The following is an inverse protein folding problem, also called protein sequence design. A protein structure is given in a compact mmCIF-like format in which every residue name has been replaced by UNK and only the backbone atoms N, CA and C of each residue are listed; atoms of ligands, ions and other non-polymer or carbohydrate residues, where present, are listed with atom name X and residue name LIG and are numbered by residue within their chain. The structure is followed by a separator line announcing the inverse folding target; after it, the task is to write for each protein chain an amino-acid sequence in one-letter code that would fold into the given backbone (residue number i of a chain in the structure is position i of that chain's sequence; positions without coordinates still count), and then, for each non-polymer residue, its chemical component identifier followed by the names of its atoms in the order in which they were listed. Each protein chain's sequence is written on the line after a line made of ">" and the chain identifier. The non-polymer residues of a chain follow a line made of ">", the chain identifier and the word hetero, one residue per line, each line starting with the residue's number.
data_IF_474551413274
#
_entry.id   IF_474551413274
#
_cell.length_a   1.000
_cell.length_b   1.000
_cell.length_c   1.000
_cell.angle_alpha   90.00
_cell.angle_beta   90.00
_cell.angle_gamma   90.00
#
_symmetry.space_group_name_H-M   'P 1'
#
loop_
_entity.id
_entity.type
_entity.pdbx_description
1 polymer ?
#
# COMPACT_ATOMS: atom_id res chain seq x y z
N UNK A 1 -1.74 -12.72 -14.43
CA UNK A 1 -3.17 -13.49 -14.56
C UNK A 1 -3.10 -14.52 -13.85
N UNK A 2 -3.00 -15.54 -13.42
CA UNK A 2 -3.60 -17.40 -12.93
C UNK A 2 -4.81 -17.41 -13.41
N UNK A 3 -4.69 -17.97 -14.33
CA UNK A 3 -5.54 -18.76 -15.00
C UNK A 3 -6.31 -20.52 -14.31
N UNK A 4 -5.59 -20.54 -13.32
CA UNK A 4 -6.17 -21.27 -12.11
C UNK A 4 -7.59 -20.51 -11.93
N UNK A 5 -7.35 -19.34 -11.74
CA UNK A 5 -8.11 -18.39 -10.54
C UNK A 5 -8.86 -17.20 -11.52
N UNK A 6 -10.14 -17.83 -12.59
CA UNK A 6 -10.10 -16.69 -13.56
C UNK A 6 -11.12 -15.32 -12.63
N UNK A 7 -10.62 -14.08 -13.27
CA UNK A 7 -12.00 -13.57 -12.68
C UNK A 7 -12.94 -13.28 -13.53
N UNK A 8 -13.76 -13.05 -12.50
CA UNK A 8 -15.34 -13.09 -13.03
C UNK A 8 -16.36 -12.03 -12.46
N UNK A 9 -17.15 -11.63 -13.51
CA UNK A 9 -17.75 -10.40 -13.63
C UNK A 9 -19.51 -11.04 -12.95
N UNK A 10 -19.77 -10.18 -12.05
CA UNK A 10 -21.38 -10.85 -11.77
C UNK A 10 -22.20 -9.92 -11.04
N UNK A 11 -22.58 -9.13 -12.44
CA UNK A 11 -23.41 -7.57 -12.21
C UNK A 11 -22.59 -6.62 -12.78
N UNK A 12 -22.11 -5.98 -11.21
CA UNK A 12 -21.52 -4.63 -11.11
C UNK A 12 -20.37 -5.38 -10.16
N UNK A 13 -19.78 -6.34 -10.05
CA UNK A 13 -18.89 -6.94 -8.60
C UNK A 13 -17.93 -7.77 -9.82
N UNK A 14 -16.65 -7.84 -9.21
CA UNK A 14 -15.85 -8.67 -9.79
C UNK A 14 -15.39 -9.45 -8.90
N UNK A 15 -15.02 -10.52 -8.79
CA UNK A 15 -14.46 -11.86 -8.17
C UNK A 15 -13.17 -12.24 -8.55
N UNK A 16 -12.58 -11.72 -8.16
CA UNK A 16 -10.75 -12.26 -8.15
C UNK A 16 -10.49 -13.04 -6.91
N UNK A 17 -9.14 -13.49 -7.00
CA UNK A 17 -7.96 -13.59 -6.25
C UNK A 17 -7.57 -12.49 -5.79
N UNK A 18 -6.46 -12.10 -4.98
CA UNK A 18 -5.56 -11.18 -4.33
C UNK A 18 -6.57 -9.76 -3.74
N UNK A 19 -7.37 -10.08 -3.01
CA UNK A 19 -8.68 -9.75 -2.83
C UNK A 19 -7.71 -9.11 -1.33
N UNK A 20 -6.82 -9.65 -0.97
CA UNK A 20 -5.82 -9.28 0.66
C UNK A 20 -4.55 -8.59 0.16
N UNK A 21 -4.72 -9.39 -0.93
CA UNK A 21 -2.85 -8.94 -1.86
C UNK A 21 -3.10 -8.52 -3.40
N UNK A 22 -3.07 -6.94 -3.63
CA UNK A 22 -3.60 -5.96 -2.81
C UNK A 22 -4.88 -5.67 -2.98
N UNK A 23 -5.63 -6.32 -3.11
CA UNK A 23 -7.07 -5.65 -3.66
C UNK A 23 -7.75 -4.99 -2.84
N UNK A 24 -7.61 -4.91 -1.08
CA UNK A 24 -7.91 -4.27 0.01
C UNK A 24 -7.28 -2.31 -0.11
N UNK A 25 -6.30 -2.78 -0.55
CA UNK A 25 -5.10 -1.25 -0.72
C UNK A 25 -5.50 -0.52 -1.77
N UNK A 26 -5.85 -1.02 -2.54
CA UNK A 26 -6.73 -0.24 -3.69
C UNK A 26 -8.24 0.38 -3.39
N UNK A 27 -8.91 -0.48 -2.72
CA UNK A 27 -9.85 -0.08 -1.76
C UNK A 27 -9.76 1.36 -1.22
N UNK A 28 -9.06 1.03 -0.07
CA UNK A 28 -8.09 1.80 1.25
C UNK A 28 -7.78 3.36 -0.02
N UNK A 29 -7.15 3.25 -0.95
CA UNK A 29 -6.30 4.57 -1.85
C UNK A 29 -7.56 4.98 -2.55
N UNK A 30 -8.54 4.30 -3.02
CA UNK A 30 -9.51 5.37 -3.83
C UNK A 30 -10.34 5.59 -3.13
N UNK A 31 -10.91 5.27 -2.04
CA UNK A 31 -12.24 6.02 -0.91
C UNK A 31 -11.09 6.88 -0.03
N UNK A 32 -10.13 6.88 0.22
CA UNK A 32 -9.46 8.03 0.72
C UNK A 32 -9.12 9.26 -0.30
N UNK A 33 -9.05 9.34 -1.20
CA UNK A 33 -8.91 9.96 -2.50
C UNK A 33 -10.30 10.80 -2.67
N UNK A 34 -11.45 9.65 -3.19
CA UNK A 34 -12.79 10.06 -2.75
C UNK A 34 -13.08 10.98 -1.20
N UNK A 35 -12.81 10.92 -0.28
CA UNK A 35 -12.74 11.76 0.87
C UNK A 35 -12.08 13.09 0.56
N UNK A 36 -10.91 12.63 0.41
CA UNK A 36 -9.56 14.18 0.29
C UNK A 36 -10.56 15.10 -0.64
N UNK A 37 -10.79 14.80 -1.78
CA UNK A 37 -11.67 15.36 -2.92
C UNK A 37 -12.64 16.51 -2.22
N UNK A 38 -13.52 16.17 -1.02
CA UNK A 38 -14.43 17.07 -0.65
C UNK A 38 -13.86 17.74 -0.10
N UNK A 39 -12.39 17.87 0.08
CA UNK A 39 -11.54 19.41 0.43
C UNK A 39 -10.66 19.35 -0.24
N UNK A 40 -11.15 19.66 -1.51
CA UNK A 40 -10.55 19.96 -3.07
C UNK A 40 -9.63 21.36 -3.27
N UNK A 41 -10.88 22.17 -2.62
CA UNK A 41 -10.39 23.75 -2.70
C UNK A 41 -9.30 24.11 -1.46
N UNK A 42 -9.07 23.10 -0.54
CA UNK A 42 -7.99 23.52 0.80
C UNK A 42 -7.01 23.21 0.09
N UNK A 43 -6.51 22.31 -0.77
CA UNK A 43 -5.90 21.68 -1.11
C UNK A 43 -4.22 22.91 -1.54
N UNK A 44 -2.80 22.45 -0.88
CA UNK A 44 -2.03 23.11 -1.39
C UNK A 44 -1.08 22.55 -2.22
N UNK A 45 -1.76 21.42 -2.21
CA UNK A 45 -0.28 19.95 -3.17
C UNK A 45 -1.51 19.20 -3.61
N UNK A 46 -0.53 18.68 -4.85
CA UNK A 46 -1.57 18.07 -5.82
C UNK A 46 -1.41 16.49 -5.42
N UNK A 47 -2.48 15.40 -5.77
CA UNK A 47 -2.21 13.89 -5.20
C UNK A 47 -2.18 13.35 -6.86
N UNK A 48 -1.05 12.25 -6.69
CA UNK A 48 -0.94 11.50 -8.05
C UNK A 48 -1.08 10.22 -7.12
N UNK A 49 -1.97 9.18 -8.06
CA UNK A 49 -1.95 7.73 -7.74
C UNK A 49 -1.24 6.84 -8.46
N UNK A 50 -0.61 5.91 -8.73
CA UNK A 50 -0.35 5.08 -9.28
C UNK A 50 -0.37 3.52 -8.82
N UNK A 51 -0.79 2.98 -9.77
CA UNK A 51 -1.41 1.38 -9.69
C UNK A 51 -0.33 1.21 -10.73
N UNK A 52 0.31 0.11 -9.88
CA UNK A 52 1.46 -0.68 -10.66
C UNK A 52 0.84 -2.54 -11.22
N UNK A 53 1.03 -2.72 -11.62
CA UNK A 53 1.36 -4.51 -12.25
C UNK A 53 2.30 -5.38 -12.00
N UNK A 54 2.57 -6.89 -12.20
CA UNK A 54 3.94 -7.59 -11.93
C UNK A 54 4.25 -7.31 -10.58
N UNK A 55 4.14 -6.98 -9.50
CA UNK A 55 4.69 -6.57 -8.52
C UNK A 55 5.35 -7.43 -7.80
N UNK A 56 4.51 -9.02 -8.06
CA UNK A 56 4.88 -10.40 -7.56
C UNK A 56 6.45 -10.79 -8.65
N UNK A 57 5.96 -10.06 -9.68
CA UNK A 57 7.48 -10.73 -10.85
C UNK A 57 8.02 -9.57 -10.52
N UNK A 58 9.43 -9.79 -9.58
CA UNK A 58 10.05 -8.76 -9.28
C UNK A 58 10.00 -6.87 -9.26
N UNK A 59 8.92 -6.75 -9.09
CA UNK A 59 8.68 -5.41 -8.99
C UNK A 59 8.46 -4.59 -10.32
N UNK A 60 8.27 -5.53 -11.41
CA UNK A 60 8.82 -5.22 -12.79
C UNK A 60 7.82 -4.09 -13.03
N UNK A 61 6.45 -3.62 -12.81
CA UNK A 61 5.57 -2.49 -13.20
C UNK A 61 6.25 -1.42 -12.82
N UNK A 62 6.54 -0.75 -11.23
CA UNK A 62 6.93 0.10 -10.78
C UNK A 62 8.53 0.35 -11.26
N UNK A 63 9.27 -1.00 -11.11
CA UNK A 63 10.37 -0.53 -12.43
C UNK A 63 10.55 0.16 -13.50
N UNK A 64 9.39 -0.40 -14.69
CA UNK A 64 9.14 0.37 -15.49
C UNK A 64 8.75 1.25 -15.77
N UNK A 65 8.07 2.01 -14.33
CA UNK A 65 7.55 3.18 -14.22
C UNK A 65 8.67 4.45 -13.95
N UNK A 66 9.10 3.77 -12.99
CA UNK A 66 10.53 4.63 -12.67
C UNK A 66 11.52 4.86 -13.60
N UNK A 67 11.64 3.75 -14.48
CA UNK A 67 12.58 3.72 -15.81
C UNK A 67 12.41 4.74 -16.89
N UNK A 68 10.96 4.64 -17.23
CA UNK A 68 10.46 4.73 -18.60
C UNK A 68 9.13 6.05 -18.21
N UNK A 69 8.66 6.23 -17.27
CA UNK A 69 7.53 7.31 -16.91
C UNK A 69 7.97 8.15 -15.92
N UNK A 70 9.12 8.67 -15.66
CA UNK A 70 10.11 9.46 -14.62
C UNK A 70 9.15 10.65 -13.94
N UNK A 71 8.57 11.31 -14.98
CA UNK A 71 7.53 12.56 -14.88
C UNK A 71 6.48 11.91 -14.33
N UNK A 72 6.11 11.32 -13.38
CA UNK A 72 5.17 10.44 -12.82
C UNK A 72 5.71 10.73 -11.17
N UNK A 73 7.14 11.02 -11.33
CA UNK A 73 7.50 11.22 -9.71
C UNK A 73 8.34 12.82 -9.57
N UNK A 74 8.22 13.57 -10.64
CA UNK A 74 8.32 14.58 -10.87
C UNK A 74 7.79 15.49 -9.39
N UNK A 75 8.18 16.33 -9.21
CA UNK A 75 7.66 17.15 -7.88
C UNK A 75 6.85 16.26 -7.13
N UNK A 76 7.16 14.98 -6.78
CA UNK A 76 6.66 14.28 -5.46
C UNK A 76 7.57 14.36 -4.48
N UNK A 77 6.69 14.78 -3.56
CA UNK A 77 7.34 15.54 -1.86
C UNK A 77 7.35 14.14 -0.98
N UNK A 78 6.51 13.03 -1.07
CA UNK A 78 6.17 12.13 -0.20
C UNK A 78 5.05 11.19 -0.94
N UNK A 79 5.52 10.22 -0.39
CA UNK A 79 5.12 8.51 -1.15
C UNK A 79 4.48 8.05 0.23
N UNK A 80 3.03 7.68 0.03
CA UNK A 80 2.42 6.41 0.56
C UNK A 80 2.08 4.96 0.16
N UNK A 81 2.74 4.07 0.34
CA UNK A 81 2.83 2.69 -0.23
C UNK A 81 1.80 2.04 0.99
N UNK A 82 0.87 1.23 0.34
CA UNK A 82 -0.37 0.80 1.20
C UNK A 82 -0.01 -0.63 0.01
N UNK A 83 0.71 -1.84 0.93
CA UNK A 83 1.11 -2.86 1.09
C UNK A 83 0.39 -4.04 1.60
N UNK A 84 0.32 -5.59 1.27
CA UNK A 84 -0.68 -6.43 1.81
C UNK A 84 0.11 -7.23 1.99
N UNK A 85 0.57 -7.85 3.42
CA UNK A 85 0.39 -9.21 4.08
C UNK A 85 -0.16 -9.84 4.75
N UNK A 86 -1.25 -9.05 5.40
CA UNK A 86 -2.46 -10.13 6.32
C UNK A 86 -3.68 -9.56 5.95
N UNK A 87 -4.56 -10.00 6.23
CA UNK A 87 -6.04 -9.53 6.51
C UNK A 87 -6.63 -8.91 7.70
N UNK A 88 -5.70 -9.02 8.67
CA UNK A 88 -6.01 -8.38 9.83
C UNK A 88 -4.66 -7.74 10.48
N UNK A 89 -5.21 -7.09 11.98
CA UNK A 89 -4.74 -6.02 12.69
C UNK A 89 -4.49 -4.53 12.21
N UNK A 90 -3.97 -3.56 12.63
CA UNK A 90 -3.75 -2.33 12.34
C UNK A 90 -3.26 -2.32 11.31
N UNK A 91 -3.27 -1.09 10.71
CA UNK A 91 -2.14 -0.73 9.35
C UNK A 91 -0.71 -0.11 10.04
N UNK A 92 0.03 -0.96 9.81
CA UNK A 92 1.35 -0.75 10.46
C UNK A 92 2.33 -0.23 9.80
N UNK A 93 2.80 1.01 9.81
CA UNK A 93 3.69 1.66 9.85
C UNK A 93 5.53 1.04 9.77
N UNK A 94 5.23 0.07 9.19
CA UNK A 94 6.40 -1.14 8.97
C UNK A 94 7.81 -0.62 8.71
N UNK A 95 8.03 0.41 7.33
CA UNK A 95 8.95 0.88 6.81
C UNK A 95 8.92 2.96 6.35
N UNK A 96 9.69 3.03 6.14
CA UNK A 96 10.09 4.59 5.98
C UNK A 96 11.49 4.51 4.72
N UNK A 97 10.91 6.14 4.03
CA UNK A 97 12.63 6.49 3.40
C UNK A 97 13.47 6.41 4.65
N UNK A 98 15.09 6.89 4.35
CA UNK A 98 15.59 7.33 5.21
C UNK A 98 16.01 8.72 5.58
N UNK A 99 16.33 9.00 6.59
CA UNK A 99 16.03 10.73 7.21
C UNK A 99 14.81 10.98 7.68
N UNK A 100 14.35 9.81 8.13
CA UNK A 100 12.66 9.86 7.81
C UNK A 100 11.97 10.74 9.70
N UNK A 101 12.50 11.21 10.12
CA UNK A 101 12.47 12.10 11.36
C UNK A 101 10.90 13.14 11.02
N UNK A 102 11.14 13.81 9.90
CA UNK A 102 9.57 14.53 9.41
C UNK A 102 8.70 14.14 9.20
N UNK A 103 9.08 12.97 8.38
CA UNK A 103 8.06 11.54 8.07
C UNK A 103 7.11 10.93 9.10
N UNK A 104 8.24 10.64 9.67
CA UNK A 104 7.49 9.96 11.32
C UNK A 104 6.90 10.64 11.87
N UNK A 105 7.02 12.16 12.59
CA UNK A 105 6.48 13.17 13.00
C UNK A 105 5.53 13.42 12.31
N UNK A 106 5.10 13.79 10.92
CA UNK A 106 3.82 14.15 10.07
C UNK A 106 3.01 13.04 10.23
N UNK A 107 3.35 11.62 10.41
CA UNK A 107 2.62 10.43 10.78
C UNK A 107 1.75 10.50 12.07
N UNK A 108 2.79 10.58 13.05
CA UNK A 108 1.97 10.83 14.67
C UNK A 108 1.15 11.87 14.90
N UNK A 109 1.57 13.27 13.85
CA UNK A 109 0.78 14.17 14.09
C UNK A 109 -0.47 14.22 13.51
N UNK A 110 -0.72 13.57 12.59
CA UNK A 110 -1.61 13.50 11.75
C UNK A 110 -2.69 12.09 11.45
N UNK A 111 -1.73 10.96 11.94
CA UNK A 111 -3.08 9.65 12.02
C UNK A 111 -3.59 9.90 13.27
N UNK A 112 -4.98 8.91 13.08
CA UNK A 112 -5.95 9.16 14.04
C UNK A 112 -5.46 7.85 15.09
N UNK A 113 -4.94 6.97 14.49
CA UNK A 113 -4.44 5.77 15.19
C UNK A 113 -3.26 5.47 14.47
N UNK A 114 -1.85 5.80 15.29
CA UNK A 114 -0.75 5.71 14.48
C UNK A 114 0.46 4.35 15.37
N UNK A 115 0.30 3.70 14.13
CA UNK A 115 0.46 2.21 15.22
C UNK A 115 2.35 1.96 14.49
N UNK A 116 3.02 2.05 14.91
CA UNK A 116 4.39 1.47 14.18
C UNK A 116 5.37 1.31 15.75
N UNK A 117 6.62 0.87 15.17
CA UNK A 117 7.48 0.72 16.23
C UNK A 117 9.03 0.11 15.66
N UNK A 118 9.98 0.79 16.13
CA UNK A 118 11.14 0.96 15.65
C UNK A 118 11.93 -0.79 15.17
N UNK A 119 11.55 -1.73 15.92
CA UNK A 119 11.80 -2.83 15.48
C UNK A 119 11.72 -3.37 14.35
N UNK A 120 10.11 -3.11 14.05
CA UNK A 120 9.61 -3.76 12.65
C UNK A 120 10.27 -3.89 11.25
N UNK A 121 10.95 -2.50 11.20
CA UNK A 121 11.97 -1.55 10.40
C UNK A 121 13.00 -2.54 10.14
N UNK A 122 13.49 -2.76 11.17
CA UNK A 122 15.15 -3.68 11.09
C UNK A 122 14.49 -4.80 10.96
N UNK A 123 13.81 -5.26 11.39
CA UNK A 123 13.13 -6.92 11.13
C UNK A 123 12.61 -7.00 9.57
N UNK A 124 11.90 -6.20 8.68
CA UNK A 124 11.64 -6.25 7.34
C UNK A 124 12.73 -5.98 6.57
N UNK A 125 13.81 -5.36 6.79
CA UNK A 125 14.78 -4.88 6.34
C UNK A 125 16.31 -6.54 6.03
N UNK A 126 15.43 -7.29 7.40
CA UNK A 126 16.60 -8.82 7.03
C UNK A 126 15.41 -9.81 6.41
N UNK A 127 14.19 -9.33 5.87
CA UNK A 127 13.61 -10.16 5.02
C UNK A 127 13.71 -10.41 3.69
N UNK A 128 13.68 -11.24 2.95
CA UNK A 128 14.41 -11.42 1.24
C UNK A 128 13.40 -10.83 0.55
N UNK A 129 12.33 -10.14 1.06
CA UNK A 129 11.04 -9.85 0.78
C UNK A 129 11.07 -7.85 0.21
N UNK A 130 10.51 -7.34 -1.01
CA UNK A 130 10.88 -5.99 -1.33
C UNK A 130 9.11 -5.71 -1.64
N UNK A 131 8.50 -4.72 -1.76
CA UNK A 131 7.43 -3.95 -2.06
C UNK A 131 8.34 -2.85 -3.19
N UNK A 132 7.31 -2.70 -3.49
CA UNK A 132 7.20 -0.98 -4.79
C UNK A 132 8.49 0.01 -4.04
N UNK A 133 7.99 0.20 -2.91
CA UNK A 133 8.55 1.20 -2.28
C UNK A 133 9.69 1.06 -2.27
N UNK A 134 10.73 -0.14 -2.37
CA UNK A 134 12.17 -0.21 -2.94
C UNK A 134 12.60 0.50 -3.76
N UNK A 135 12.04 0.57 -4.58
CA UNK A 135 12.49 1.47 -5.78
C UNK A 135 12.22 3.15 -5.92
N UNK A 136 11.91 3.02 -4.53
CA UNK A 136 11.67 5.26 -4.27
C UNK A 136 12.13 5.65 -3.27
N UNK A 137 12.21 4.73 -2.07
CA UNK A 137 12.36 4.67 -0.89
C UNK A 137 14.28 5.53 -0.45
N UNK A 138 15.01 5.77 -1.37
CA UNK A 138 16.36 6.12 -1.18
C UNK A 138 16.20 7.43 -1.79
N UNK A 139 15.13 7.74 -2.75
CA UNK A 139 15.27 9.31 -3.68
C UNK A 139 14.14 9.97 -2.82
N UNK A 140 12.81 9.42 -2.45
CA UNK A 140 11.57 10.09 -2.45
C UNK A 140 11.37 9.60 -0.89
N UNK A 141 11.29 11.15 -0.03
CA UNK A 141 10.47 10.84 1.42
C UNK A 141 9.07 9.88 1.34
N UNK A 142 9.18 9.22 2.12
CA UNK A 142 7.84 7.84 1.99
C UNK A 142 7.78 7.23 3.01
N UNK A 143 6.67 6.44 3.15
CA UNK A 143 5.76 5.45 4.27
C UNK A 143 5.27 4.68 3.65
N UNK A 144 5.72 3.37 4.08
CA UNK A 144 4.91 1.81 3.55
C UNK A 144 4.42 1.35 4.66
N UNK A 145 3.23 0.82 4.59
CA UNK A 145 1.85 0.45 5.30
C UNK A 145 1.52 -0.93 4.74
N UNK A 146 1.68 -1.92 6.08
CA UNK A 146 0.38 -2.91 5.77
C UNK A 146 -0.02 -3.60 6.82
N UNK A 147 -1.13 -4.33 6.62
CA UNK A 147 -1.56 -5.21 7.74
C UNK A 147 -0.80 -6.49 7.59
N UNK A 148 -0.46 -6.74 8.89
CA UNK A 148 0.44 -8.43 9.03
C UNK A 148 0.16 -9.17 10.10
N UNK A 149 -0.74 -9.33 10.73
CA UNK A 149 -1.74 -10.19 11.42
C UNK A 149 -2.38 -11.14 9.98
N UNK A 150 -2.39 -12.57 11.02
CA UNK A 150 -2.68 -14.19 10.45
C UNK A 150 -2.13 -13.85 8.74
N UNK A 151 -0.67 -13.72 8.41
CA UNK A 151 0.15 -13.92 7.40
C UNK A 151 -0.36 -15.68 7.00
N UNK A 152 -1.05 -16.20 7.03
CA UNK A 152 -1.36 -17.53 6.49
C UNK A 152 -2.32 -17.41 5.41
N UNK A 153 -2.89 -16.70 5.31
CA UNK A 153 -3.97 -15.88 3.97
C UNK A 153 -2.94 -15.86 2.84
N UNK A 154 -2.07 -15.04 2.99
CA UNK A 154 -1.18 -14.54 2.02
C UNK A 154 -0.65 -15.35 1.14
N UNK A 155 -0.35 -15.06 0.08
CA UNK A 155 -0.29 -15.97 -1.40
C UNK A 155 -0.71 -17.59 -1.13
N UNK A 156 -2.31 -17.28 -0.19
CA UNK A 156 -2.52 -18.47 -0.73
C UNK A 156 -4.25 -18.77 -1.03
N UNK A 157 -4.76 -19.95 -1.36
CA UNK A 157 -6.27 -20.07 -1.69
C UNK A 157 -7.36 -18.74 -0.67
N UNK A 158 -6.58 -18.26 0.48
CA UNK A 158 -7.15 -17.82 1.56
C UNK A 158 -7.25 -16.02 1.30
N UNK A 159 -6.46 -16.02 0.37
CA UNK A 159 -6.54 -14.67 -0.32
C UNK A 159 -7.99 -14.54 -1.48
N UNK A 160 -9.24 -14.19 -0.48
CA UNK A 160 -10.42 -13.87 -1.18
C UNK A 160 -11.07 -12.81 0.20
N UNK A 161 -12.48 -12.39 -1.00
CA UNK A 161 -13.19 -11.74 0.02
C UNK A 161 -13.60 -11.76 1.38
N UNK A 162 -13.71 -13.43 1.54
CA UNK A 162 -14.83 -13.75 2.85
C UNK A 162 -13.62 -13.44 3.99
N UNK A 163 -12.11 -13.78 4.05
CA UNK A 163 -11.13 -13.39 4.79
C UNK A 163 -10.55 -12.24 4.79
N UNK A 164 -11.49 -10.90 4.35
CA UNK A 164 -10.71 -9.66 4.22
C UNK A 164 -11.69 -8.75 5.35
N UNK A 165 -11.13 -8.05 6.50
CA UNK A 165 -11.19 -7.44 7.57
C UNK A 165 -11.77 -6.00 7.54
N UNK A 166 -13.04 -5.91 8.27
CA UNK A 166 -13.36 -4.35 7.68
C UNK A 166 -12.66 -3.42 8.67
N UNK A 167 -12.28 -4.11 9.99
CA UNK A 167 -11.84 -3.19 10.80
C UNK A 167 -10.31 -2.71 10.40
N UNK A 168 -9.90 -3.59 9.42
CA UNK A 168 -8.32 -3.10 9.61
C UNK A 168 -8.31 -2.30 7.68
N UNK A 169 -9.40 -2.35 7.13
CA UNK A 169 -9.63 -1.67 6.23
C UNK A 169 -10.05 -0.35 6.74
N UNK A 170 -10.71 -0.03 8.00
CA UNK A 170 -11.28 1.04 8.52
C UNK A 170 -9.81 1.78 9.40
N UNK A 171 -8.89 1.17 9.53
CA UNK A 171 -7.71 1.51 10.74
C UNK A 171 -6.83 2.21 9.53
N UNK A 172 -6.83 1.96 8.30
CA UNK A 172 -6.20 2.95 6.90
C UNK A 172 -7.14 3.92 7.27
N UNK A 173 -8.44 4.37 7.25
CA UNK A 173 -8.92 5.40 6.90
C UNK A 173 -9.54 6.08 8.44
#
# INVERSE_FOLDING_TARGET
>A
HDSRYPWKLMGDTVTAMGAIDDGYGLGVILESIHQALKYRNEWNQGIKVLFTDAEEVDLQGMKAAHQYNKEIFDNVGLILNIEARGPFGPALLFETSMGNEKVIQLYADHARYPFTYSLMNVVYHQMPNGSDFNITRDSIPGMNFSAIADINHYHTDLDNIDNISEKTIGHYG
#
